data_IF_943468617608
#
_entry.id   IF_943468617608
#
_cell.length_a   1.000
_cell.length_b   1.000
_cell.length_c   1.000
_cell.angle_alpha   90.00
_cell.angle_beta   90.00
_cell.angle_gamma   90.00
#
_symmetry.space_group_name_H-M   'P 1'
#
loop_
_entity.id
_entity.type
_entity.pdbx_description
1 polymer ?
#
# COMPACT_ATOMS: atom_id res chain seq x y z
N UNK A 1 35.64 -3.38 -42.83
CA UNK A 1 35.92 -3.19 -41.69
C UNK A 1 35.13 -2.29 -40.63
N UNK A 2 33.46 -1.82 -41.18
CA UNK A 2 32.67 -1.28 -40.98
C UNK A 2 31.11 -1.82 -40.62
N UNK A 3 30.87 -3.17 -40.56
CA UNK A 3 29.55 -3.55 -40.38
C UNK A 3 29.40 -4.28 -39.34
N UNK A 4 30.50 -4.32 -38.55
CA UNK A 4 30.65 -4.78 -37.18
C UNK A 4 30.62 -3.85 -35.79
N UNK A 5 30.45 -2.14 -36.54
CA UNK A 5 30.22 -0.98 -35.60
C UNK A 5 28.99 -0.86 -34.99
N UNK A 6 28.04 -1.16 -36.47
CA UNK A 6 26.59 -1.13 -36.17
C UNK A 6 25.89 -1.90 -35.33
N UNK A 7 26.27 -2.73 -35.10
CA UNK A 7 25.56 -4.04 -34.60
C UNK A 7 25.82 -3.83 -33.04
N UNK A 8 27.62 -3.68 -32.59
CA UNK A 8 27.38 -3.07 -31.06
C UNK A 8 27.00 -1.79 -30.67
N UNK A 9 26.59 -0.72 -31.27
CA UNK A 9 25.70 -0.02 -31.24
C UNK A 9 24.72 -0.13 -30.81
N UNK A 10 23.92 -1.18 -31.77
CA UNK A 10 22.41 -1.74 -31.37
C UNK A 10 22.16 -2.24 -30.24
N UNK A 11 23.13 -2.93 -29.62
CA UNK A 11 23.28 -4.09 -28.05
C UNK A 11 23.09 -2.50 -26.84
N UNK A 12 23.87 -1.68 -27.24
CA UNK A 12 23.69 -1.13 -26.48
C UNK A 12 23.07 0.38 -25.54
N UNK A 13 21.88 0.10 -26.92
CA UNK A 13 21.03 1.19 -26.85
C UNK A 13 19.66 0.47 -26.17
N UNK A 14 19.63 -0.95 -26.22
CA UNK A 14 18.88 -1.74 -25.42
C UNK A 14 19.08 -1.57 -23.89
N UNK A 15 20.14 -1.29 -23.69
CA UNK A 15 20.46 -1.53 -21.83
C UNK A 15 20.13 -0.45 -21.50
N UNK A 16 20.04 1.00 -21.74
CA UNK A 16 19.63 2.27 -20.87
C UNK A 16 18.28 2.31 -20.08
N UNK A 17 17.36 1.01 -20.97
CA UNK A 17 15.95 1.63 -20.82
C UNK A 17 15.63 0.66 -19.03
N UNK A 18 16.29 0.14 -18.48
CA UNK A 18 15.83 -0.38 -17.18
C UNK A 18 16.27 0.56 -15.94
N UNK A 19 15.88 1.86 -15.98
CA UNK A 19 15.62 2.59 -15.16
C UNK A 19 14.27 2.36 -14.43
N UNK A 20 14.65 1.68 -13.31
CA UNK A 20 13.27 1.18 -12.35
C UNK A 20 13.28 2.71 -11.75
N UNK A 21 11.99 3.03 -12.23
CA UNK A 21 11.56 3.98 -11.24
C UNK A 21 11.16 4.13 -9.63
N UNK A 22 12.23 4.31 -8.72
CA UNK A 22 12.37 4.30 -7.72
C UNK A 22 11.29 5.53 -7.05
N UNK A 23 9.91 5.09 -7.23
CA UNK A 23 8.64 5.99 -6.33
C UNK A 23 9.18 6.06 -5.21
N UNK A 24 9.30 7.74 -5.56
CA UNK A 24 9.55 8.47 -4.33
C UNK A 24 8.11 8.94 -3.55
N UNK A 25 7.82 8.32 -2.64
CA UNK A 25 6.77 8.43 -1.91
C UNK A 25 6.83 9.61 -0.72
N UNK A 26 6.35 10.87 -0.46
CA UNK A 26 6.14 11.56 0.33
C UNK A 26 4.76 11.91 0.99
N UNK A 27 4.92 12.25 2.63
CA UNK A 27 3.82 11.93 3.10
C UNK A 27 2.53 12.97 2.86
N UNK A 28 3.13 14.29 2.19
CA UNK A 28 2.50 15.32 2.23
C UNK A 28 1.50 14.79 0.53
N UNK A 29 1.56 14.15 -0.06
CA UNK A 29 0.91 13.07 -1.16
C UNK A 29 0.27 12.33 -1.14
N UNK A 30 -1.23 12.36 -2.11
CA UNK A 30 -1.67 11.34 -2.99
C UNK A 30 -1.29 10.30 -4.04
N UNK A 31 -2.03 8.85 -3.56
CA UNK A 31 -1.63 8.19 -4.44
C UNK A 31 -3.70 8.17 -5.30
N UNK A 32 -3.75 7.63 -6.39
CA UNK A 32 -4.52 7.76 -6.81
C UNK A 32 -4.31 5.49 -7.28
N UNK A 33 -5.29 4.94 -7.12
CA UNK A 33 -5.34 3.00 -7.64
C UNK A 33 -6.16 2.63 -8.12
N UNK A 34 -6.88 2.18 -8.97
CA UNK A 34 -7.84 1.45 -9.34
C UNK A 34 -7.94 0.15 -9.11
N UNK A 35 -8.83 -0.64 -7.94
CA UNK A 35 -8.63 -1.82 -7.43
C UNK A 35 -9.91 -2.18 -7.48
N UNK A 36 -9.98 -3.73 -7.67
CA UNK A 36 -11.32 -3.81 -8.12
C UNK A 36 -12.14 -3.25 -9.36
N UNK A 37 -11.69 -2.60 -10.38
CA UNK A 37 -12.15 -1.58 -11.18
C UNK A 37 -12.86 -0.48 -10.50
N UNK A 38 -12.79 -0.11 -9.03
CA UNK A 38 -13.38 1.31 -8.33
C UNK A 38 -11.77 1.81 -7.87
N UNK A 39 -12.15 3.57 -8.02
CA UNK A 39 -10.89 3.98 -7.88
C UNK A 39 -11.41 4.53 -6.90
N UNK A 40 -9.77 4.77 -6.02
CA UNK A 40 -9.72 5.56 -4.68
C UNK A 40 -8.04 6.37 -5.05
N UNK A 41 -8.63 7.08 -3.72
CA UNK A 41 -7.55 8.26 -3.47
C UNK A 41 -7.14 7.98 -2.25
N UNK A 42 -5.56 7.64 -2.07
CA UNK A 42 -5.18 7.30 -0.88
C UNK A 42 -3.97 8.75 -0.16
N UNK A 43 -4.52 8.94 0.97
CA UNK A 43 -3.04 9.72 2.17
C UNK A 43 -2.25 8.79 1.39
N UNK A 44 -0.35 9.22 1.45
CA UNK A 44 0.73 8.61 1.80
C UNK A 44 0.85 8.27 3.06
N UNK A 45 1.55 7.60 3.84
CA UNK A 45 1.85 7.59 5.22
C UNK A 45 3.26 6.47 4.96
N UNK A 46 4.32 7.55 4.72
CA UNK A 46 5.91 6.93 4.26
C UNK A 46 6.72 7.25 5.88
N UNK A 47 6.68 8.51 6.62
CA UNK A 47 7.66 8.25 7.87
C UNK A 47 6.55 7.76 9.08
N UNK A 48 7.72 7.48 10.13
CA UNK A 48 7.49 6.65 11.32
C UNK A 48 5.85 7.78 11.91
N UNK A 49 6.14 9.40 12.09
CA UNK A 49 5.11 9.76 12.47
C UNK A 49 3.51 9.75 12.04
N UNK A 50 3.52 9.53 10.53
CA UNK A 50 2.67 9.18 9.43
C UNK A 50 1.85 8.12 9.58
N UNK A 51 2.73 6.70 9.90
CA UNK A 51 2.26 5.60 10.14
C UNK A 51 1.68 5.56 11.36
N UNK A 52 2.66 6.18 12.45
CA UNK A 52 1.93 5.83 14.47
C UNK A 52 0.64 6.78 13.65
N UNK A 53 0.42 7.69 13.56
CA UNK A 53 -0.81 8.77 13.65
C UNK A 53 -2.35 7.75 12.31
N UNK A 54 -1.82 7.50 11.36
CA UNK A 54 -2.59 6.61 10.47
C UNK A 54 -4.00 7.32 10.61
N UNK A 55 -5.34 6.51 10.43
CA UNK A 55 -6.75 7.82 10.24
C UNK A 55 -6.90 7.91 12.16
N UNK A 56 -6.04 7.68 13.44
CA UNK A 56 -6.52 7.91 14.67
C UNK A 56 -7.23 9.86 14.01
N UNK A 57 -8.38 9.46 14.99
CA UNK A 57 -9.51 10.63 15.66
C UNK A 57 -10.30 11.29 14.41
N UNK A 58 -10.21 10.19 13.10
CA UNK A 58 -10.90 10.71 12.10
C UNK A 58 -12.84 9.84 12.22
N UNK A 59 -13.41 10.60 12.68
CA UNK A 59 -15.16 10.17 12.79
C UNK A 59 -15.80 9.24 11.66
N UNK A 60 -15.32 9.81 10.34
CA UNK A 60 -15.61 9.53 9.22
C UNK A 60 -14.92 9.34 8.23
N UNK A 61 -14.72 8.18 6.91
CA UNK A 61 -14.11 8.29 5.65
C UNK A 61 -15.23 7.92 4.75
N UNK A 62 -14.68 9.50 3.62
CA UNK A 62 -15.26 8.92 2.38
C UNK A 62 -15.39 7.37 1.78
N UNK A 63 -15.86 6.90 1.15
CA UNK A 63 -16.59 5.33 0.55
C UNK A 63 -15.08 5.15 -0.62
N UNK A 64 -14.32 6.27 -1.29
CA UNK A 64 -13.22 5.77 -2.34
C UNK A 64 -11.90 6.53 -1.56
N UNK A 65 -11.76 6.94 -0.45
CA UNK A 65 -10.82 7.15 0.21
C UNK A 65 -10.09 6.04 1.21
N UNK A 66 -8.42 6.42 1.68
CA UNK A 66 -8.17 5.91 2.56
C UNK A 66 -6.71 6.42 3.06
N UNK A 67 -5.63 5.44 3.64
CA UNK A 67 -4.37 5.91 3.75
C UNK A 67 -3.68 4.92 3.34
N UNK A 68 -2.46 4.92 2.39
CA UNK A 68 -1.61 4.06 1.87
C UNK A 68 -0.25 3.89 3.27
N UNK A 69 -0.15 3.16 3.87
CA UNK A 69 1.19 2.88 4.45
C UNK A 69 1.73 2.29 3.71
N UNK A 70 3.67 2.84 3.71
CA UNK A 70 4.93 2.82 2.11
C UNK A 70 6.25 1.93 3.26
N UNK A 71 6.82 1.07 3.56
CA UNK A 71 7.64 0.42 3.58
C UNK A 71 9.01 0.23 3.02
N UNK A 72 10.22 0.34 3.53
CA UNK A 72 11.41 0.50 2.47
C UNK A 72 11.58 -0.95 2.15
N UNK A 73 11.19 -1.87 3.39
CA UNK A 73 11.36 -3.63 3.45
C UNK A 73 10.02 -4.02 3.26
N UNK A 74 10.04 -5.26 2.70
CA UNK A 74 8.47 -6.48 3.02
C UNK A 74 9.06 -7.10 4.36
N UNK A 75 7.93 -7.05 4.76
CA UNK A 75 8.15 -7.81 6.40
C UNK A 75 6.77 -8.62 7.03
N UNK A 76 6.81 -9.08 7.99
CA UNK A 76 5.42 -8.49 8.53
C UNK A 76 4.60 -7.92 9.19
N UNK A 77 4.39 -6.76 8.42
CA UNK A 77 3.56 -5.86 9.35
C UNK A 77 2.43 -6.10 10.52
N UNK A 78 2.58 -4.88 11.37
CA UNK A 78 1.77 -4.97 12.28
C UNK A 78 0.91 -3.52 12.62
N UNK A 79 -0.30 -3.60 12.74
CA UNK A 79 -1.27 -2.57 12.75
C UNK A 79 -2.49 -2.38 14.24
N UNK A 80 -1.91 -1.40 15.14
CA UNK A 80 -3.51 -1.73 15.87
C UNK A 80 -4.49 -0.56 15.57
N UNK A 81 -5.25 -0.39 15.92
CA UNK A 81 -6.55 0.53 16.32
C UNK A 81 -6.09 1.29 17.49
N UNK A 82 -5.11 2.10 17.70
CA UNK A 82 -5.05 3.24 19.05
C UNK A 82 -5.69 4.40 18.36
N UNK A 83 -6.76 5.62 19.12
CA UNK A 83 -7.60 6.08 18.82
C UNK A 83 -8.45 5.74 17.52
N UNK A 84 -8.22 5.09 16.95
CA UNK A 84 -9.22 5.16 15.74
C UNK A 84 -10.80 4.86 15.92
N UNK A 85 -11.52 5.79 15.65
CA UNK A 85 -12.81 5.60 15.84
C UNK A 85 -14.17 4.85 15.07
N UNK A 86 -13.30 4.67 13.84
CA UNK A 86 -14.69 3.84 12.91
C UNK A 86 -13.79 2.66 12.62
N UNK A 87 -14.13 1.43 12.33
CA UNK A 87 -13.63 0.08 12.11
C UNK A 87 -13.30 0.32 10.23
N UNK A 88 -12.31 -0.29 9.90
CA UNK A 88 -11.27 -0.68 8.87
C UNK A 88 -11.22 -1.68 8.18
N UNK A 89 -11.07 -1.96 7.30
CA UNK A 89 -10.05 -3.33 6.01
C UNK A 89 -8.67 -2.47 6.12
N UNK A 90 -7.90 -3.33 6.21
CA UNK A 90 -6.75 -3.55 6.19
C UNK A 90 -5.94 -4.17 4.95
N UNK A 91 -5.56 -4.14 4.01
CA UNK A 91 -5.34 -4.33 3.26
C UNK A 91 -3.80 -4.89 3.18
N UNK A 92 -2.93 -6.06 2.96
CA UNK A 92 -1.42 -5.95 3.29
C UNK A 92 -1.40 -6.47 1.43
N UNK A 93 0.06 -5.75 1.21
CA UNK A 93 0.44 -5.63 -0.25
C UNK A 93 1.82 -5.91 -0.15
N UNK A 94 2.45 -7.17 -0.74
CA UNK A 94 3.65 -7.31 -1.21
C UNK A 94 4.08 -7.13 -2.95
N UNK A 95 4.80 -6.17 -3.18
CA UNK A 95 5.34 -5.43 -4.28
C UNK A 95 4.00 -4.64 -5.13
N UNK A 96 3.27 -5.81 -5.79
CA UNK A 96 2.01 -5.32 -6.32
C UNK A 96 1.08 -6.67 -6.26
N UNK A 97 0.77 -6.85 -5.47
CA UNK A 97 -0.24 -8.52 -4.97
C UNK A 97 -0.57 -8.06 -3.37
N UNK A 98 -1.99 -8.52 -3.51
CA UNK A 98 -2.56 -8.22 -2.26
C UNK A 98 -2.34 -9.81 -1.71
N UNK A 99 -1.54 -9.71 -0.63
CA UNK A 99 -1.19 -10.61 0.22
C UNK A 99 -1.95 -11.49 1.50
N UNK A 100 -3.23 -10.06 1.97
CA UNK A 100 -3.82 -10.43 2.93
C UNK A 100 -4.76 -9.35 3.18
N UNK A 101 -6.17 -9.58 3.98
CA UNK A 101 -7.03 -8.54 4.22
C UNK A 101 -7.52 -9.28 5.57
N UNK A 102 -7.40 -7.56 5.92
CA UNK A 102 -8.40 -7.81 7.23
C UNK A 102 -9.57 -6.72 7.87
N UNK A 103 -10.10 -7.28 8.63
CA UNK A 103 -10.83 -6.23 8.98
C UNK A 103 -11.04 -6.46 10.56
N UNK A 104 -10.90 -4.79 10.83
CA UNK A 104 -10.87 -4.40 12.40
C UNK A 104 -11.90 -3.78 13.04
N UNK A 105 -11.23 -3.92 14.21
CA UNK A 105 -12.81 -3.34 15.33
C UNK A 105 -12.24 -2.40 16.02
N UNK A 106 -13.31 -1.54 16.20
CA UNK A 106 -13.09 -0.67 17.52
C UNK A 106 -13.34 -0.86 18.56
N UNK A 107 -11.98 -1.00 19.34
CA UNK A 107 -12.25 -1.31 20.42
C UNK A 107 -12.76 -0.36 21.96
N UNK A 108 -12.88 -0.80 23.03
CA UNK A 108 -14.13 -0.33 24.02
C UNK A 108 -13.17 0.25 24.67
N UNK A 109 -11.65 0.76 24.35
CA UNK A 109 -10.54 2.25 25.03
C UNK A 109 -9.89 2.17 23.86
N UNK A 110 -9.99 2.74 22.97
CA UNK A 110 -9.34 2.83 21.08
C UNK A 110 -7.85 3.48 21.94
N UNK A 111 -8.03 4.30 23.24
CA UNK A 111 -6.70 4.75 23.98
C UNK A 111 -5.29 3.53 23.98
N UNK A 112 -5.80 2.36 24.48
CA UNK A 112 -5.17 1.22 24.43
C UNK A 112 -5.60 -0.28 23.89
N UNK A 113 -5.38 -0.29 22.76
CA UNK A 113 -6.03 -1.06 22.16
C UNK A 113 -5.56 -2.57 22.77
N UNK A 114 -6.55 -3.21 22.53
CA UNK A 114 -5.75 -5.32 22.86
C UNK A 114 -5.33 -6.10 21.72
N UNK A 115 -6.31 -5.36 20.24
CA UNK A 115 -5.85 -6.06 19.45
C UNK A 115 -5.08 -5.77 18.43
N UNK A 116 -3.70 -6.53 18.15
CA UNK A 116 -2.64 -6.10 17.22
C UNK A 116 -3.20 -7.03 15.62
N UNK A 117 -3.38 -6.55 14.49
CA UNK A 117 -3.64 -7.11 13.46
C UNK A 117 -2.10 -7.35 12.65
N UNK A 118 -1.70 -8.36 12.36
CA UNK A 118 -0.27 -8.73 11.80
C UNK A 118 -0.58 -9.53 10.42
N UNK A 119 0.04 -8.94 9.73
CA UNK A 119 0.00 -9.66 7.93
C UNK A 119 0.55 -11.17 8.44
N UNK A 120 -0.53 -11.60 7.07
CA UNK A 120 -0.48 -12.98 7.31
C UNK A 120 1.28 -13.79 6.42
N UNK A 121 1.43 -12.55 5.64
CA UNK A 121 2.75 -13.24 4.78
C UNK A 121 3.16 -11.88 5.24
N UNK A 122 4.90 -11.61 4.21
CA UNK A 122 5.53 -10.21 4.22
C UNK A 122 5.00 -9.18 3.08
N UNK A 123 4.94 -7.72 4.00
CA UNK A 123 4.30 -6.59 2.86
C UNK A 123 5.16 -5.89 3.02
N UNK A 124 5.70 -4.82 2.06
CA UNK A 124 6.39 -3.54 1.92
C UNK A 124 5.02 -2.43 1.77
N UNK A 125 3.95 -2.49 1.51
CA UNK A 125 2.56 -1.75 1.43
C UNK A 125 1.26 -2.46 2.29
N UNK A 126 0.39 -1.48 2.86
CA UNK A 126 -0.56 -1.48 3.41
C UNK A 126 -1.84 -0.55 3.50
N UNK A 127 -3.11 -0.66 2.86
CA UNK A 127 -3.89 0.04 2.78
C UNK A 127 -4.76 0.25 3.79
N UNK A 128 -5.59 0.92 4.72
CA UNK A 128 -6.69 1.88 5.48
C UNK A 128 -7.49 2.07 4.62
N UNK A 129 -8.95 1.38 4.55
CA UNK A 129 -9.90 1.98 3.64
C UNK A 129 -11.20 1.50 4.85
N UNK A 130 -12.17 1.83 4.38
CA UNK A 130 -13.83 1.53 5.47
C UNK A 130 -13.80 0.17 5.55
N UNK A 131 -14.48 0.16 6.48
CA UNK A 131 -15.28 -1.94 7.06
C UNK A 131 -15.66 -2.48 5.79
N UNK A 132 -15.40 -3.52 5.33
CA UNK A 132 -16.12 -4.25 4.04
C UNK A 132 -16.06 -3.51 2.75
N UNK A 133 -15.12 -2.57 2.75
CA UNK A 133 -14.84 -2.19 0.76
C UNK A 133 -14.58 -2.96 0.09
N UNK A 134 -13.77 -4.31 0.55
CA UNK A 134 -13.65 -5.49 -0.70
C UNK A 134 -13.63 -6.91 0.00
N UNK A 135 -14.05 -7.89 -0.97
CA UNK A 135 -14.50 -9.12 -0.31
C UNK A 135 -13.01 -9.99 -0.18
N UNK A 136 -13.11 -11.12 0.76
CA UNK A 136 -12.01 -12.12 1.14
C UNK A 136 -11.02 -12.47 -0.50
N UNK A 137 -12.00 -12.86 -1.60
CA UNK A 137 -11.48 -13.20 -2.57
C UNK A 137 -10.95 -12.01 -3.58
N UNK A 138 -10.55 -10.45 -2.90
CA UNK A 138 -9.48 -9.44 -3.04
C UNK A 138 -7.96 -9.87 -2.73
N UNK A 139 -7.70 -11.00 -2.17
CA UNK A 139 -6.21 -11.93 -2.09
C UNK A 139 -6.11 -12.31 -3.27
N UNK A 140 -4.91 -12.15 -3.50
CA UNK A 140 -4.03 -12.36 -4.59
C UNK A 140 -4.34 -11.61 -5.90
N UNK A 141 -5.27 -10.41 -5.63
CA UNK A 141 -5.20 -9.75 -7.21
C UNK A 141 -4.06 -8.36 -7.05
N UNK A 142 -3.63 -8.29 -8.03
CA UNK A 142 -2.88 -7.30 -8.70
C UNK A 142 -2.98 -5.69 -7.97
N UNK A 143 -2.21 -5.15 -8.00
CA UNK A 143 -2.60 -3.56 -8.15
C UNK A 143 -1.59 -3.19 -9.07
N UNK A 144 -2.31 -2.99 -10.17
CA UNK A 144 -1.56 -2.19 -11.52
C UNK A 144 -0.41 -1.30 -11.47
N UNK A 145 -0.56 -0.50 -10.88
CA UNK A 145 -0.41 0.97 -10.35
C UNK A 145 1.55 0.57 -9.55
N UNK A 146 0.88 -0.88 -9.06
CA UNK A 146 2.71 -0.91 -8.61
C UNK A 146 3.35 -2.16 -9.43
N UNK A 147 2.74 -2.09 -10.31
CA UNK A 147 3.69 -3.28 -10.92
C UNK A 147 4.55 -2.61 -12.13
N UNK A 148 4.39 -1.95 -11.84
CA UNK A 148 5.43 -0.83 -13.06
C UNK A 148 6.97 -0.87 -12.97
#
# INVERSE_FOLDING_TARGET
>A
MKKTLACLLLFIACIIIFTGCTQNYNDNSQIRLEINRKKFTFEVAKSEEKKQKGLAGIKSLDPNKGMIFIFDKSDYLQFWMKDTLIPLQILFINGCEIVDAQETKVGEDPSNPQIIYKSKAPADKAIEVNQNTFEEDIVGQKIQEFCK
#
